data_IF_439104066771
#
_entry.id   IF_439104066771
#
_cell.length_a   1.000
_cell.length_b   1.000
_cell.length_c   1.000
_cell.angle_alpha   90.00
_cell.angle_beta   90.00
_cell.angle_gamma   90.00
#
_symmetry.space_group_name_H-M   'P 1'
#
loop_
_entity.id
_entity.type
_entity.pdbx_description
1 polymer ?
#
# COMPACT_ATOMS: atom_id res chain seq x y z
N UNK A 1 57.25 3.89 7.74
CA UNK A 1 57.17 4.78 6.57
C UNK A 1 55.65 4.48 6.00
N UNK A 2 54.73 5.74 6.09
CA UNK A 2 53.47 5.52 5.64
C UNK A 2 53.63 4.56 4.25
N UNK A 3 52.61 3.99 4.41
CA UNK A 3 52.58 3.15 3.22
C UNK A 3 52.22 3.39 1.65
N UNK A 4 51.17 4.56 1.48
CA UNK A 4 51.28 5.63 0.53
C UNK A 4 52.55 5.74 -0.08
N UNK A 5 53.29 6.72 0.76
CA UNK A 5 54.42 7.26 -0.05
C UNK A 5 55.36 6.17 -0.33
N UNK A 6 54.96 4.80 0.01
CA UNK A 6 56.15 3.72 -0.25
C UNK A 6 55.44 3.28 -1.40
N UNK A 7 54.10 3.31 -1.81
CA UNK A 7 53.44 2.89 -3.16
C UNK A 7 53.91 4.07 -4.38
N UNK A 8 53.76 5.82 -3.87
CA UNK A 8 54.70 6.60 -4.83
C UNK A 8 55.82 6.76 -5.46
N UNK A 9 56.74 6.12 -4.16
CA UNK A 9 57.61 5.83 -5.05
C UNK A 9 58.44 5.16 -5.53
N UNK A 10 57.60 3.85 -5.59
CA UNK A 10 57.86 2.82 -6.13
C UNK A 10 56.60 2.38 -7.51
N UNK A 11 56.04 3.61 -7.69
CA UNK A 11 55.24 3.98 -8.96
C UNK A 11 56.28 4.35 -9.98
N UNK A 12 57.28 5.39 -9.71
CA UNK A 12 58.37 5.76 -10.71
C UNK A 12 59.39 6.06 -10.43
N UNK A 13 60.66 5.78 -10.81
CA UNK A 13 62.23 5.51 -10.62
C UNK A 13 62.66 7.13 -10.75
N UNK A 14 62.19 8.03 -11.53
CA UNK A 14 62.40 9.36 -11.20
C UNK A 14 61.77 9.83 -9.74
N UNK A 15 60.69 9.43 -9.43
CA UNK A 15 60.24 10.30 -7.70
C UNK A 15 61.06 9.72 -6.73
N UNK A 16 61.78 8.25 -6.85
CA UNK A 16 63.00 7.89 -5.82
C UNK A 16 63.90 8.64 -6.14
N UNK A 17 64.43 9.22 -7.21
CA UNK A 17 65.71 9.95 -7.61
C UNK A 17 65.74 11.59 -7.18
N UNK A 18 64.25 11.84 -6.90
CA UNK A 18 64.09 13.26 -6.78
C UNK A 18 63.96 13.43 -5.06
N UNK A 19 63.63 12.36 -4.53
CA UNK A 19 63.46 12.71 -3.14
C UNK A 19 64.72 12.03 -2.88
N UNK A 20 65.67 11.82 -3.36
CA UNK A 20 67.19 11.53 -3.02
C UNK A 20 67.98 12.99 -3.09
N UNK A 21 67.59 13.34 -3.75
CA UNK A 21 68.20 14.59 -4.16
C UNK A 21 67.48 16.11 -3.09
N UNK A 22 66.20 15.63 -2.81
CA UNK A 22 65.67 16.60 -1.90
C UNK A 22 66.20 16.49 -0.71
N UNK A 23 65.90 15.17 -0.16
CA UNK A 23 66.14 14.45 0.97
C UNK A 23 68.03 15.20 1.62
N UNK A 24 68.51 14.53 0.68
CA UNK A 24 70.09 14.73 0.91
C UNK A 24 71.21 15.66 0.05
N UNK A 25 70.93 16.22 -0.76
CA UNK A 25 71.45 17.55 -1.64
C UNK A 25 70.66 18.85 -0.73
N UNK A 26 69.82 18.46 0.19
CA UNK A 26 68.70 19.46 1.10
C UNK A 26 68.48 20.82 -0.24
N UNK A 27 68.04 20.57 -1.61
CA UNK A 27 68.12 21.42 -2.57
C UNK A 27 65.99 21.90 -2.23
N UNK A 28 65.99 23.06 -2.16
CA UNK A 28 64.53 23.25 -1.98
C UNK A 28 63.83 22.91 -3.08
N UNK A 29 63.93 23.79 -4.56
CA UNK A 29 63.56 23.27 -6.08
C UNK A 29 63.25 21.98 -5.63
N UNK A 30 64.09 21.08 -5.68
CA UNK A 30 63.40 19.53 -5.86
C UNK A 30 62.61 19.03 -4.82
N UNK A 31 62.71 19.33 -3.58
CA UNK A 31 61.57 19.57 -2.50
C UNK A 31 60.74 19.75 -2.76
N UNK A 32 60.31 20.92 -3.43
CA UNK A 32 59.15 21.98 -4.09
C UNK A 32 58.53 20.82 -5.07
N UNK A 33 59.32 20.52 -6.08
CA UNK A 33 58.58 19.50 -7.09
C UNK A 33 58.03 18.18 -6.46
N UNK A 34 58.83 17.67 -5.51
CA UNK A 34 58.21 16.50 -5.02
C UNK A 34 57.00 16.40 -4.00
N UNK A 35 56.90 17.64 -3.21
CA UNK A 35 55.76 18.02 -3.03
C UNK A 35 54.78 17.88 -4.59
N UNK A 36 54.51 18.66 -5.03
CA UNK A 36 53.71 18.87 -6.30
C UNK A 36 53.06 17.47 -6.71
N UNK A 37 54.10 16.80 -6.59
CA UNK A 37 54.12 15.29 -7.45
C UNK A 37 53.41 14.40 -6.70
N UNK A 38 53.37 14.95 -5.26
CA UNK A 38 53.14 13.72 -4.37
C UNK A 38 51.54 13.99 -4.00
N UNK A 39 51.19 15.40 -3.75
CA UNK A 39 50.14 16.21 -3.84
C UNK A 39 48.80 15.49 -4.97
N UNK A 40 49.45 15.80 -6.61
CA UNK A 40 49.12 15.02 -7.66
C UNK A 40 48.74 13.58 -7.48
N UNK A 41 49.81 12.86 -6.91
CA UNK A 41 49.55 11.62 -7.12
C UNK A 41 48.35 11.30 -5.41
N UNK A 42 48.57 11.95 -4.98
CA UNK A 42 46.78 12.04 -3.44
C UNK A 42 45.68 12.24 -4.31
N UNK A 43 45.93 13.54 -5.20
CA UNK A 43 44.27 13.78 -5.56
C UNK A 43 43.92 12.73 -6.46
N UNK A 44 45.00 12.11 -7.12
CA UNK A 44 44.36 11.07 -8.10
C UNK A 44 43.91 10.37 -7.65
N UNK A 45 44.26 9.52 -6.50
CA UNK A 45 43.57 8.64 -5.59
C UNK A 45 42.43 8.52 -4.67
N UNK A 46 41.82 9.81 -4.32
CA UNK A 46 40.99 10.57 -3.86
C UNK A 46 39.76 10.52 -4.68
N UNK A 47 40.23 11.15 -6.51
CA UNK A 47 39.52 11.30 -7.36
C UNK A 47 38.60 10.08 -7.87
N UNK A 48 39.49 9.41 -7.96
CA UNK A 48 39.50 8.17 -8.38
C UNK A 48 38.62 7.50 -7.35
N UNK A 49 38.74 7.31 -6.11
CA UNK A 49 38.15 6.83 -4.57
C UNK A 49 36.83 7.51 -4.91
N UNK A 50 36.47 8.81 -5.08
CA UNK A 50 35.27 9.58 -4.75
C UNK A 50 34.14 9.17 -5.93
N UNK A 51 34.73 8.85 -6.90
CA UNK A 51 34.20 8.82 -8.56
C UNK A 51 33.70 7.53 -8.46
N UNK A 52 34.89 6.63 -8.36
CA UNK A 52 33.79 4.86 -7.73
C UNK A 52 32.74 4.57 -6.58
N UNK A 53 33.14 5.96 -5.96
CA UNK A 53 31.67 5.52 -4.51
C UNK A 53 30.47 6.23 -5.61
N UNK A 54 31.01 7.31 -5.91
CA UNK A 54 29.94 8.00 -6.56
C UNK A 54 29.13 6.85 -7.49
N UNK A 55 29.49 6.52 -8.67
CA UNK A 55 29.27 5.21 -9.18
C UNK A 55 27.98 4.19 -8.62
N UNK A 56 29.05 3.60 -7.56
CA UNK A 56 28.20 2.70 -6.76
C UNK A 56 26.55 3.22 -6.00
N UNK A 57 27.17 4.39 -5.59
CA UNK A 57 25.84 5.10 -5.18
C UNK A 57 24.68 5.21 -5.69
N UNK A 58 24.93 5.76 -7.21
CA UNK A 58 23.83 5.97 -7.99
C UNK A 58 23.42 4.38 -8.38
N UNK A 59 24.64 3.96 -9.05
CA UNK A 59 23.79 2.43 -9.37
C UNK A 59 23.22 1.53 -7.60
N UNK A 60 23.24 1.97 -7.04
CA UNK A 60 22.05 1.72 -5.92
C UNK A 60 21.12 2.25 -5.83
N UNK A 61 20.86 3.44 -6.04
CA UNK A 61 19.68 4.53 -5.89
C UNK A 61 19.02 3.37 -6.97
N UNK A 62 19.30 3.64 -7.95
CA UNK A 62 18.69 3.46 -9.79
C UNK A 62 18.09 1.73 -9.20
N UNK A 63 19.00 1.00 -8.47
CA UNK A 63 17.98 -0.45 -8.14
C UNK A 63 17.11 -0.51 -7.14
N UNK A 64 16.84 0.70 -6.12
CA UNK A 64 15.98 0.62 -5.71
C UNK A 64 14.78 1.70 -6.30
N UNK A 65 14.89 2.49 -6.79
CA UNK A 65 14.33 2.80 -8.06
C UNK A 65 13.75 2.06 -8.62
N UNK A 66 14.21 0.86 -9.58
CA UNK A 66 13.28 -0.13 -10.35
C UNK A 66 12.50 -0.87 -9.61
N UNK A 67 13.41 -1.17 -8.76
CA UNK A 67 13.08 -2.12 -7.54
C UNK A 67 11.11 -1.72 -6.89
N UNK A 68 11.10 -0.63 -6.96
CA UNK A 68 9.99 -0.18 -6.39
C UNK A 68 9.02 0.22 -7.59
N UNK A 69 9.27 0.34 -8.85
CA UNK A 69 8.49 0.35 -9.94
C UNK A 69 7.83 -0.94 -10.44
N UNK A 70 9.12 -1.89 -10.42
CA UNK A 70 8.56 -3.05 -10.71
C UNK A 70 7.60 -4.17 -9.34
N UNK A 71 8.00 -3.91 -8.12
CA UNK A 71 6.97 -4.22 -7.14
C UNK A 71 5.49 -3.24 -7.82
N UNK A 72 5.35 -2.39 -7.85
CA UNK A 72 3.80 -1.69 -7.98
C UNK A 72 3.60 -2.13 -9.57
N UNK A 73 4.42 -2.56 -10.67
CA UNK A 73 3.96 -2.70 -11.58
C UNK A 73 4.05 -4.87 -11.70
N UNK A 74 3.78 -5.17 -10.56
CA UNK A 74 3.78 -6.59 -10.61
C UNK A 74 3.07 -6.88 -11.18
N UNK A 75 3.07 -7.86 -12.13
CA UNK A 75 2.38 -8.29 -13.04
C UNK A 75 1.76 -9.41 -12.70
N UNK A 76 1.53 -9.41 -11.53
CA UNK A 76 0.76 -11.01 -10.73
C UNK A 76 -0.47 -10.36 -10.22
N UNK A 77 -1.51 -10.53 -10.95
CA UNK A 77 -3.24 -10.23 -10.07
C UNK A 77 -3.06 -11.03 -8.84
N UNK A 78 -2.61 -12.43 -8.68
CA UNK A 78 -2.33 -13.67 -7.45
C UNK A 78 -1.30 -12.63 -6.54
N UNK A 79 -2.26 -12.78 -5.19
CA UNK A 79 -1.70 -12.23 -4.20
C UNK A 79 -2.22 -13.43 -3.54
N UNK A 80 -1.04 -14.23 -2.91
CA UNK A 80 -1.54 -14.96 -1.80
C UNK A 80 -2.44 -14.48 -0.24
N UNK A 81 -3.17 -14.94 0.15
CA UNK A 81 -4.04 -14.29 1.09
C UNK A 81 -3.13 -14.75 2.42
N UNK A 82 -2.89 -13.83 3.33
CA UNK A 82 -2.00 -14.24 4.66
C UNK A 82 -2.81 -15.13 5.64
N UNK A 83 -4.47 -15.14 5.56
CA UNK A 83 -4.82 -15.52 6.42
C UNK A 83 -5.48 -16.95 5.81
N UNK A 84 -5.61 -16.79 4.32
CA UNK A 84 -5.95 -18.36 4.29
C UNK A 84 -5.16 -19.05 3.20
N UNK A 85 -3.48 -18.61 3.08
CA UNK A 85 -2.60 -19.52 2.15
C UNK A 85 -3.26 -19.58 0.56
N UNK A 86 -4.49 -19.02 0.08
CA UNK A 86 -4.24 -19.59 -0.94
C UNK A 86 -4.03 -18.30 -2.04
N UNK A 87 -3.59 -18.44 -3.41
CA UNK A 87 -3.39 -17.53 -4.31
C UNK A 87 -4.95 -17.03 -4.65
N UNK A 88 -5.32 -15.54 -4.57
CA UNK A 88 -6.95 -14.70 -4.69
C UNK A 88 -5.78 -13.73 -5.57
N UNK A 89 -7.17 -13.10 -7.07
CA UNK A 89 -6.61 -12.06 -7.69
C UNK A 89 -7.46 -11.12 -7.40
N UNK A 90 -6.32 -9.90 -7.16
CA UNK A 90 -6.62 -8.27 -6.89
C UNK A 90 -7.61 -7.55 -7.94
N UNK A 91 -8.69 -7.99 -7.23
CA UNK A 91 -9.60 -7.37 -8.49
C UNK A 91 -9.59 -5.87 -7.75
N UNK A 92 -9.48 -4.65 -8.99
CA UNK A 92 -9.89 -3.28 -8.65
C UNK A 92 -11.23 -3.32 -8.46
N UNK A 93 -11.73 -2.60 -7.49
CA UNK A 93 -12.93 -2.35 -7.61
C UNK A 93 -13.59 -1.56 -8.91
N UNK A 94 -14.19 -1.77 -9.25
CA UNK A 94 -15.07 -1.00 -10.08
C UNK A 94 -16.02 0.09 -9.80
N UNK A 95 -15.22 1.78 -9.29
CA UNK A 95 -15.83 3.13 -8.88
C UNK A 95 -16.92 3.21 -9.75
N UNK A 96 -16.85 3.24 -10.89
CA UNK A 96 -17.10 3.86 -11.98
C UNK A 96 -18.67 2.76 -12.44
N UNK A 97 -19.97 3.43 -11.58
CA UNK A 97 -21.00 2.78 -12.10
C UNK A 97 -21.86 1.81 -11.17
N UNK A 98 -22.19 1.65 -10.16
CA UNK A 98 -23.01 0.69 -9.49
C UNK A 98 -23.99 0.64 -10.19
N UNK A 99 -23.92 -0.85 -11.27
CA UNK A 99 -25.28 -1.38 -11.57
C UNK A 99 -25.73 -1.80 -11.08
N UNK A 100 -25.70 -1.72 -9.73
CA UNK A 100 -26.49 -2.65 -8.53
C UNK A 100 -27.26 -1.31 -7.80
N UNK A 101 -27.85 -0.08 -8.41
CA UNK A 101 -29.31 0.35 -8.17
C UNK A 101 -29.89 -0.58 -8.25
N UNK A 102 -30.86 -1.44 -7.14
CA UNK A 102 -31.96 -2.08 -7.35
C UNK A 102 -32.68 -1.53 -8.20
N UNK A 103 -33.69 -2.38 -9.02
CA UNK A 103 -34.92 -1.61 -9.55
C UNK A 103 -35.85 -1.44 -8.29
N UNK A 104 -35.24 -0.54 -7.36
CA UNK A 104 -36.39 -0.13 -6.60
C UNK A 104 -37.55 0.80 -7.52
N UNK A 105 -38.83 0.19 -7.65
CA UNK A 105 -39.89 0.82 -8.09
C UNK A 105 -39.79 2.65 -6.97
N UNK A 106 -39.58 3.68 -7.74
CA UNK A 106 -39.24 4.76 -7.15
C UNK A 106 -40.46 5.46 -6.16
N UNK A 107 -41.74 4.64 -6.83
CA UNK A 107 -42.84 5.35 -6.38
C UNK A 107 -43.40 4.35 -5.60
N UNK A 108 -42.78 2.79 -5.21
CA UNK A 108 -43.36 1.45 -5.09
C UNK A 108 -43.72 1.54 -3.29
N UNK A 109 -45.23 1.98 -3.52
CA UNK A 109 -45.42 1.46 -1.73
C UNK A 109 -45.38 -0.29 -1.11
N UNK A 110 -44.44 -0.52 -0.26
CA UNK A 110 -44.87 -1.66 -0.27
C UNK A 110 -45.19 -2.77 0.32
N UNK A 111 -45.80 -3.28 -1.04
CA UNK A 111 -46.84 -4.41 -0.68
C UNK A 111 -46.38 -5.43 -0.15
N UNK A 112 -46.81 -6.39 1.25
CA UNK A 112 -46.46 -7.22 1.17
C UNK A 112 -47.52 -8.30 0.71
N UNK A 113 -48.68 -7.71 0.45
CA UNK A 113 -49.81 -8.67 -0.13
C UNK A 113 -49.32 -9.49 -1.39
N UNK A 114 -48.59 -8.74 -2.02
CA UNK A 114 -47.82 -9.68 -3.29
C UNK A 114 -46.61 -10.23 -3.09
N UNK A 115 -45.97 -10.43 -1.49
CA UNK A 115 -44.65 -11.53 -1.05
C UNK A 115 -45.23 -12.62 -0.15
N UNK A 116 -45.92 -12.04 0.72
CA UNK A 116 -46.79 -13.49 1.56
C UNK A 116 -48.13 -13.60 1.41
N UNK A 117 -48.12 -14.95 1.43
CA UNK A 117 -49.39 -15.51 1.25
C UNK A 117 -49.84 -16.03 2.39
N UNK A 118 -49.04 -16.09 3.52
CA UNK A 118 -50.20 -16.47 4.63
C UNK A 118 -50.62 -15.08 4.96
N UNK A 119 -52.03 -15.75 4.96
CA UNK A 119 -52.95 -14.66 5.74
C UNK A 119 -52.36 -14.20 7.28
N UNK A 120 -52.12 -15.25 8.16
CA UNK A 120 -51.92 -14.67 9.68
C UNK A 120 -50.84 -14.01 9.71
N UNK A 121 -49.69 -14.22 9.05
CA UNK A 121 -48.32 -13.35 8.86
C UNK A 121 -48.81 -12.02 8.36
N UNK A 122 -49.66 -11.57 7.11
CA UNK A 122 -50.10 -10.45 6.71
C UNK A 122 -50.67 -9.85 7.48
N UNK A 123 -51.84 -10.15 8.46
CA UNK A 123 -52.42 -9.31 9.19
C UNK A 123 -51.46 -8.73 10.33
N UNK A 124 -49.93 -9.29 10.53
CA UNK A 124 -49.66 -9.04 12.35
C UNK A 124 -48.50 -7.93 11.11
N UNK A 125 -47.58 -8.00 9.69
CA UNK A 125 -47.21 -7.33 9.52
C UNK A 125 -47.53 -5.85 9.15
N UNK A 126 -49.23 -5.96 9.23
CA UNK A 126 -49.76 -4.99 8.76
C UNK A 126 -50.39 -4.38 10.42
N UNK A 127 -49.98 -4.55 11.18
CA UNK A 127 -49.74 -3.77 12.46
C UNK A 127 -48.56 -3.07 12.92
N UNK A 128 -47.19 -3.66 11.60
CA UNK A 128 -46.30 -3.08 12.33
C UNK A 128 -46.15 -1.44 12.05
N UNK A 129 -44.75 -0.67 12.79
CA UNK A 129 -44.88 0.79 12.00
C UNK A 129 -44.33 0.50 10.66
N UNK A 130 -44.09 1.73 10.02
CA UNK A 130 -43.90 1.95 8.67
C UNK A 130 -42.59 2.22 8.43
N UNK A 131 -42.01 2.07 9.96
CA UNK A 131 -40.15 1.77 10.23
C UNK A 131 -40.05 0.32 9.92
N UNK A 132 -40.68 -0.43 11.06
CA UNK A 132 -40.42 -1.55 11.00
C UNK A 132 -40.73 -2.38 9.68
N UNK A 133 -41.70 -2.31 8.92
CA UNK A 133 -42.17 -2.73 7.38
C UNK A 133 -40.63 -2.38 6.45
N UNK A 134 -40.53 -0.99 6.51
CA UNK A 134 -39.74 -0.80 6.16
C UNK A 134 -38.16 -1.58 6.28
N UNK A 135 -37.61 -1.46 7.52
CA UNK A 135 -36.64 -2.65 8.02
C UNK A 135 -36.45 -3.80 7.68
N UNK A 136 -38.00 -4.25 7.54
CA UNK A 136 -38.36 -5.82 7.35
C UNK A 136 -38.15 -6.28 6.02
N UNK A 137 -38.66 -5.02 5.17
CA UNK A 137 -38.62 -5.23 3.63
C UNK A 137 -37.45 -5.38 3.04
N UNK A 138 -36.18 -4.25 3.69
CA UNK A 138 -34.79 -4.22 2.77
C UNK A 138 -34.51 -5.49 3.37
N UNK A 139 -34.30 -5.58 5.03
CA UNK A 139 -33.51 -7.39 5.43
C UNK A 139 -33.88 -8.73 4.86
N UNK A 140 -34.87 -8.71 4.41
CA UNK A 140 -35.61 -10.20 4.32
C UNK A 140 -36.28 -10.31 3.08
N UNK A 141 -36.71 -9.26 2.53
CA UNK A 141 -37.46 -9.37 1.13
C UNK A 141 -36.60 -9.09 0.15
N UNK A 142 -35.37 -7.84 0.13
CA UNK A 142 -34.21 -7.35 -0.46
C UNK A 142 -32.73 -7.85 -0.21
N UNK A 143 -32.85 -8.44 0.98
CA UNK A 143 -31.64 -9.36 1.16
C UNK A 143 -30.32 -8.67 1.50
N UNK A 144 -30.90 -6.90 2.31
CA UNK A 144 -29.58 -6.45 2.37
C UNK A 144 -28.77 -6.65 4.13
N UNK A 145 -27.78 -6.57 3.90
CA UNK A 145 -27.31 -6.52 4.93
C UNK A 145 -27.55 -5.46 6.17
N UNK A 146 -27.30 -5.53 7.52
CA UNK A 146 -27.59 -4.04 8.29
C UNK A 146 -27.29 -2.85 7.98
N UNK A 147 -26.19 -3.19 8.28
CA UNK A 147 -25.09 -1.97 7.86
C UNK A 147 -25.07 -1.03 6.53
N UNK A 148 -25.61 -1.86 5.23
CA UNK A 148 -26.12 -1.59 4.22
C UNK A 148 -27.88 -0.59 4.78
N UNK A 149 -28.32 -1.39 5.36
CA UNK A 149 -29.80 -0.63 5.90
C UNK A 149 -29.53 0.28 6.58
N UNK A 150 -28.75 0.30 7.47
CA UNK A 150 -28.72 1.25 8.48
C UNK A 150 -27.79 2.54 7.70
N UNK A 151 -27.03 2.80 6.82
CA UNK A 151 -26.63 3.74 6.26
C UNK A 151 -27.56 4.26 5.16
N UNK A 152 -28.27 3.35 4.63
CA UNK A 152 -29.60 3.93 4.00
C UNK A 152 -30.36 5.23 4.79
N UNK A 153 -30.62 4.23 5.63
CA UNK A 153 -31.95 4.98 6.75
C UNK A 153 -31.15 5.68 7.60
N UNK A 154 -29.69 6.27 7.47
CA UNK A 154 -29.10 6.91 8.57
C UNK A 154 -29.41 7.12 9.71
N UNK A 155 -29.15 5.71 10.31
CA UNK A 155 -29.25 5.31 11.50
C UNK A 155 -28.49 4.21 11.97
N UNK A 156 -28.24 4.15 13.51
CA UNK A 156 -27.09 3.05 13.69
C UNK A 156 -27.70 1.61 13.85
N UNK A 157 -26.73 1.08 13.27
CA UNK A 157 -26.87 -0.60 13.25
C UNK A 157 -27.22 -1.33 14.10
N UNK A 158 -26.91 -1.11 15.44
CA UNK A 158 -28.02 -1.45 16.81
C UNK A 158 -29.74 -1.02 16.54
N UNK A 159 -29.69 0.06 15.86
CA UNK A 159 -31.28 0.53 15.80
C UNK A 159 -32.09 0.04 15.08
N UNK A 160 -31.40 -0.74 13.59
CA UNK A 160 -31.55 -1.44 12.83
C UNK A 160 -31.88 -3.06 13.15
N UNK A 161 -31.16 -3.71 14.38
CA UNK A 161 -31.34 -4.82 14.81
C UNK A 161 -32.33 -4.90 15.43
N UNK A 162 -32.35 -4.02 16.75
CA UNK A 162 -33.23 -3.83 17.79
C UNK A 162 -34.95 -3.89 16.99
N UNK A 163 -34.98 -3.13 15.78
CA UNK A 163 -36.40 -2.87 15.10
C UNK A 163 -36.61 -4.33 14.39
N UNK A 164 -35.37 -4.47 13.51
CA UNK A 164 -35.63 -6.16 12.87
C UNK A 164 -35.83 -7.44 13.96
N UNK A 165 -35.57 -7.69 15.33
CA UNK A 165 -36.04 -8.16 15.66
C UNK A 165 -37.05 -7.96 17.04
N UNK A 166 -37.52 -7.16 16.83
CA UNK A 166 -39.34 -6.58 17.90
C UNK A 166 -39.98 -6.87 16.81
N UNK A 167 -40.00 -6.56 14.94
CA UNK A 167 -40.49 -6.31 14.40
C UNK A 167 -41.08 -8.21 14.40
N UNK A 168 -40.11 -9.14 14.28
CA UNK A 168 -40.25 -11.09 13.79
C UNK A 168 -40.70 -11.46 15.24
N UNK A 169 -40.32 -10.46 16.69
CA UNK A 169 -40.60 -11.43 17.02
C UNK A 169 -42.07 -11.12 17.89
N UNK A 170 -42.66 -10.23 17.36
CA UNK A 170 -44.37 -9.50 17.00
C UNK A 170 -44.57 -10.53 16.28
N UNK A 171 -44.29 -10.39 15.00
CA UNK A 171 -45.00 -11.63 14.10
C UNK A 171 -44.97 -13.00 14.72
N UNK A 172 -43.68 -13.51 14.87
CA UNK A 172 -43.86 -15.13 15.58
C UNK A 172 -44.71 -15.18 17.22
N UNK A 173 -44.69 -14.04 17.83
CA UNK A 173 -46.18 -14.50 18.70
C UNK A 173 -47.57 -14.75 18.16
N UNK A 174 -47.80 -14.49 17.26
CA UNK A 174 -48.62 -14.57 16.53
C UNK A 174 -48.83 -15.72 15.99
N UNK A 175 -47.86 -16.62 15.40
CA UNK A 175 -47.84 -17.30 14.74
C UNK A 175 -47.83 -19.07 15.88
N UNK A 176 -47.62 -18.64 16.96
CA UNK A 176 -47.64 -19.32 18.15
C UNK A 176 -46.32 -20.56 18.04
N UNK A 177 -44.85 -19.80 17.56
CA UNK A 177 -43.58 -20.44 17.48
C UNK A 177 -42.81 -19.63 18.40
#
# INVERSE_FOLDING_TARGET
MHKILKKFLNENRENKELYYKAVIMKNKEALQELEERFNNYIFRIYLFSYISKSIKFTSYKIKIQRKKIKDKEKMTLNIIDEDYQEERINTIEDTSIDFLEPIKNPNGTIDFNAVVQNKKILKEINKLTNRQKEILYDCIILDLDEKTVANNLKISIQSVNKTKNAAIKNIKRAIGA
#
